data_IF_445653511544
#
_entry.id   IF_445653511544
#
_cell.length_a   1.000
_cell.length_b   1.000
_cell.length_c   1.000
_cell.angle_alpha   90.00
_cell.angle_beta   90.00
_cell.angle_gamma   90.00
#
_symmetry.space_group_name_H-M   'P 1'
#
loop_
_entity.id
_entity.type
_entity.pdbx_description
1 polymer ?
#
# COMPACT_ATOMS: atom_id res chain seq x y z
N UNK A 1 -32.42 16.18 -4.34
CA UNK A 1 -32.03 15.56 -3.90
C UNK A 1 -31.02 15.90 -3.21
N UNK A 2 -29.76 16.41 -2.61
CA UNK A 2 -28.19 16.21 -2.73
C UNK A 2 -27.98 15.32 -1.41
N UNK A 3 -27.25 14.66 -2.51
CA UNK A 3 -26.22 13.43 -2.13
C UNK A 3 -24.93 13.56 -2.00
N UNK A 4 -24.94 14.03 -0.54
CA UNK A 4 -23.74 14.56 0.36
C UNK A 4 -23.10 13.03 -0.46
N UNK A 5 -21.89 13.26 -1.15
CA UNK A 5 -20.87 12.46 -1.07
C UNK A 5 -20.08 12.94 0.10
N UNK A 6 -20.16 12.18 1.28
CA UNK A 6 -19.32 11.87 2.31
C UNK A 6 -18.21 10.77 1.54
N UNK A 7 -17.01 11.47 1.32
CA UNK A 7 -16.09 10.61 1.39
C UNK A 7 -15.77 9.68 2.09
N UNK A 8 -15.52 8.80 2.84
CA UNK A 8 -14.90 8.52 3.92
C UNK A 8 -13.24 8.24 3.39
N UNK A 9 -12.83 9.40 4.40
CA UNK A 9 -11.53 9.75 4.55
C UNK A 9 -10.51 9.07 5.29
N UNK A 10 -11.14 7.69 4.78
CA UNK A 10 -10.47 5.82 5.88
C UNK A 10 -9.09 6.15 5.41
N UNK A 11 -8.62 6.92 4.53
CA UNK A 11 -6.94 6.73 3.79
C UNK A 11 -5.92 6.83 4.58
N UNK A 12 -5.98 6.99 6.03
CA UNK A 12 -4.51 6.76 6.90
C UNK A 12 -4.70 5.54 8.24
N UNK A 13 -5.21 4.82 8.34
CA UNK A 13 -5.03 3.73 9.20
C UNK A 13 -4.30 2.96 8.51
N UNK A 14 -4.46 2.39 7.33
CA UNK A 14 -3.68 1.19 6.79
C UNK A 14 -1.98 1.61 6.48
N UNK A 15 -1.81 2.20 6.08
CA UNK A 15 -0.19 2.74 6.07
C UNK A 15 0.67 2.76 7.35
N UNK A 16 0.30 2.69 8.21
CA UNK A 16 0.45 3.01 9.44
C UNK A 16 0.84 1.57 10.23
N UNK A 17 0.18 1.09 9.66
CA UNK A 17 -0.18 -0.65 10.53
C UNK A 17 0.56 -1.73 9.44
N UNK A 18 0.94 -1.43 7.99
CA UNK A 18 1.78 -1.79 7.35
C UNK A 18 2.88 -1.61 8.00
N UNK A 19 3.49 -0.41 7.89
CA UNK A 19 5.01 0.09 8.84
C UNK A 19 5.39 -0.71 9.86
N UNK A 20 4.18 -0.48 11.06
CA UNK A 20 4.23 -1.09 12.03
C UNK A 20 4.75 -2.82 11.95
N UNK A 21 4.03 -3.31 10.92
CA UNK A 21 4.31 -4.84 11.00
C UNK A 21 6.08 -5.57 10.14
N UNK A 22 6.64 -4.50 9.09
CA UNK A 22 7.45 -4.25 8.39
C UNK A 22 8.48 -4.48 9.67
N UNK A 23 8.59 -3.02 11.00
CA UNK A 23 9.52 -3.32 11.58
C UNK A 23 9.65 -4.76 12.91
N UNK A 24 8.10 -4.97 12.49
CA UNK A 24 8.00 -6.06 13.91
C UNK A 24 8.59 -7.77 13.29
N UNK A 25 8.11 -7.49 11.24
CA UNK A 25 9.04 -9.07 10.57
C UNK A 25 10.76 -8.46 11.08
N UNK A 26 11.02 -7.18 10.71
CA UNK A 26 12.74 -7.27 10.59
C UNK A 26 13.60 -7.70 11.73
N UNK A 27 12.54 -7.06 13.00
CA UNK A 27 13.36 -7.38 14.43
C UNK A 27 13.07 -9.40 14.29
N UNK A 28 11.43 -9.38 14.19
CA UNK A 28 11.89 -11.09 14.22
C UNK A 28 12.81 -11.89 13.22
N UNK A 29 13.57 -11.45 12.40
CA UNK A 29 14.05 -11.32 11.05
C UNK A 29 15.82 -11.84 11.87
N UNK A 30 15.88 -10.84 12.35
CA UNK A 30 17.14 -10.61 13.06
C UNK A 30 17.15 -11.44 14.35
N UNK A 31 16.43 -11.77 15.34
CA UNK A 31 16.48 -12.25 16.25
C UNK A 31 15.81 -13.96 15.66
N UNK A 32 15.57 -14.35 14.76
CA UNK A 32 15.92 -15.81 14.00
C UNK A 32 16.93 -15.98 13.59
N UNK A 33 18.00 -15.08 13.28
CA UNK A 33 19.24 -15.37 12.65
C UNK A 33 20.30 -15.25 13.90
N UNK A 34 19.68 -14.33 14.74
CA UNK A 34 21.27 -14.22 15.98
C UNK A 34 20.70 -15.79 16.75
N UNK A 35 19.39 -16.08 16.84
CA UNK A 35 18.95 -17.53 17.47
C UNK A 35 19.58 -18.74 16.42
N UNK A 36 20.15 -18.95 15.09
CA UNK A 36 20.16 -19.62 14.07
C UNK A 36 21.85 -19.49 14.31
N UNK A 37 22.92 -18.22 14.32
CA UNK A 37 24.24 -18.36 14.93
C UNK A 37 24.38 -18.98 16.28
N UNK A 38 23.51 -18.58 17.31
CA UNK A 38 23.42 -19.62 18.73
C UNK A 38 23.28 -20.69 18.78
N UNK A 39 22.33 -21.34 17.93
CA UNK A 39 22.38 -22.89 17.98
C UNK A 39 23.78 -23.31 16.99
N UNK A 40 24.43 -22.46 16.73
CA UNK A 40 25.78 -23.41 16.58
C UNK A 40 26.68 -23.24 17.63
N UNK A 41 26.75 -22.60 18.49
CA UNK A 41 27.35 -22.82 19.89
C UNK A 41 26.96 -23.04 20.72
N UNK A 42 25.55 -23.90 21.24
CA UNK A 42 25.22 -24.21 22.03
C UNK A 42 25.43 -25.80 22.18
N UNK A 43 26.05 -26.64 23.19
CA UNK A 43 26.51 -27.99 23.31
C UNK A 43 24.77 -28.65 23.42
N UNK A 44 24.06 -29.00 21.70
CA UNK A 44 22.95 -29.63 21.92
C UNK A 44 23.18 -30.87 20.92
N UNK A 45 22.51 -32.06 20.59
CA UNK A 45 22.87 -32.59 19.90
C UNK A 45 22.51 -32.30 18.20
N UNK A 46 23.55 -33.23 17.50
CA UNK A 46 23.72 -32.81 16.69
C UNK A 46 22.44 -32.70 15.38
N UNK A 47 21.80 -34.19 15.55
CA UNK A 47 20.34 -34.12 14.81
C UNK A 47 19.68 -32.74 15.26
N UNK A 48 19.59 -32.71 16.47
CA UNK A 48 18.17 -31.54 16.91
C UNK A 48 18.63 -30.09 16.26
N UNK A 49 20.12 -29.92 16.52
CA UNK A 49 20.64 -28.55 15.98
C UNK A 49 20.13 -28.42 14.39
N UNK A 50 20.36 -29.74 13.64
CA UNK A 50 20.11 -29.79 12.42
C UNK A 50 18.92 -29.51 11.89
N UNK A 51 17.93 -30.10 12.58
CA UNK A 51 15.99 -29.81 12.89
C UNK A 51 16.04 -28.04 13.02
N UNK A 52 16.40 -27.50 14.13
CA UNK A 52 16.11 -26.40 14.48
C UNK A 52 16.84 -25.57 13.60
N UNK A 53 18.11 -25.53 12.82
CA UNK A 53 18.87 -24.61 12.37
C UNK A 53 17.62 -24.76 10.46
N UNK A 54 16.94 -25.56 10.55
CA UNK A 54 16.54 -25.81 9.08
C UNK A 54 15.11 -25.59 9.52
N UNK A 55 14.51 -25.49 10.61
CA UNK A 55 13.14 -24.61 10.96
C UNK A 55 13.32 -22.71 10.86
N UNK A 56 14.60 -22.62 11.67
CA UNK A 56 14.62 -20.99 11.38
C UNK A 56 15.18 -20.77 9.59
N UNK A 57 15.97 -21.47 9.49
CA UNK A 57 16.07 -21.10 8.18
C UNK A 57 14.50 -20.91 6.75
N UNK A 58 13.92 -21.87 7.50
CA UNK A 58 12.48 -21.56 6.65
C UNK A 58 11.90 -20.72 6.76
N UNK A 59 11.86 -20.29 8.87
CA UNK A 59 11.12 -19.05 9.00
C UNK A 59 11.45 -17.74 8.24
N UNK A 60 13.22 -17.53 8.29
CA UNK A 60 13.64 -16.67 7.96
C UNK A 60 13.33 -16.48 6.41
N UNK A 61 13.14 -17.26 5.57
CA UNK A 61 12.79 -17.08 4.20
C UNK A 61 11.62 -16.83 4.25
N UNK A 62 10.66 -17.25 4.87
CA UNK A 62 8.89 -16.86 5.48
C UNK A 62 8.77 -15.79 5.55
N UNK A 63 9.38 -14.93 6.46
CA UNK A 63 9.99 -13.75 6.92
C UNK A 63 9.98 -12.24 5.96
N UNK A 64 11.21 -13.28 5.18
CA UNK A 64 12.00 -11.94 3.97
C UNK A 64 10.87 -12.22 2.74
N UNK A 65 9.93 -13.19 2.67
CA UNK A 65 8.87 -13.25 1.71
C UNK A 65 7.42 -11.82 1.65
N UNK A 66 7.42 -12.17 2.93
CA UNK A 66 6.02 -11.34 4.10
C UNK A 66 6.96 -9.87 4.12
N UNK A 67 8.39 -9.86 4.21
CA UNK A 67 8.31 -7.93 3.95
C UNK A 67 8.31 -7.87 3.08
N UNK A 68 9.37 -8.34 1.92
CA UNK A 68 9.13 -7.84 0.23
C UNK A 68 7.48 -7.92 -0.35
N UNK A 69 6.55 -8.88 0.21
CA UNK A 69 5.31 -8.38 -0.02
C UNK A 69 4.55 -7.38 0.23
N UNK A 70 5.18 -6.93 1.30
CA UNK A 70 4.22 -5.96 2.30
C UNK A 70 4.88 -4.33 1.72
N UNK A 71 6.03 -4.72 1.60
CA UNK A 71 7.08 -3.62 0.77
C UNK A 71 6.57 -3.18 -0.52
N UNK A 72 6.22 -4.11 -1.28
CA UNK A 72 5.45 -3.79 -2.60
C UNK A 72 4.36 -3.30 -2.45
N UNK A 73 3.45 -3.47 -1.48
CA UNK A 73 1.93 -3.16 -1.11
C UNK A 73 2.12 -1.70 -0.76
N UNK A 74 2.56 -1.40 0.17
CA UNK A 74 3.30 0.11 0.47
C UNK A 74 3.36 1.05 -1.17
N UNK A 75 4.23 0.63 -1.68
CA UNK A 75 4.62 1.14 -3.34
C UNK A 75 3.58 1.43 -3.93
N UNK A 76 2.72 0.13 -3.94
CA UNK A 76 1.52 0.54 -4.96
C UNK A 76 0.66 1.49 -4.12
N UNK A 77 0.36 1.54 -2.86
CA UNK A 77 -0.53 2.55 -2.14
C UNK A 77 0.03 3.79 -2.16
N UNK A 78 1.16 4.07 -2.22
CA UNK A 78 1.89 5.57 -2.46
C UNK A 78 1.72 6.26 -3.46
N UNK A 79 1.87 4.87 -4.73
CA UNK A 79 1.65 5.87 -6.29
C UNK A 79 -0.23 5.79 -6.06
N UNK A 80 -0.65 5.05 -5.71
CA UNK A 80 -2.50 5.53 -6.24
C UNK A 80 -2.57 6.44 -5.16
N UNK A 81 -1.98 6.84 -3.59
CA UNK A 81 -2.91 7.99 -3.33
C UNK A 81 -1.97 9.35 -3.99
N UNK A 82 -0.69 9.13 -4.68
CA UNK A 82 0.05 10.10 -5.38
C UNK A 82 -0.88 10.70 -6.75
N UNK A 83 -1.62 9.56 -7.52
CA UNK A 83 -2.87 9.60 -8.40
C UNK A 83 -3.85 10.31 -8.10
N UNK A 84 -4.57 9.75 -6.53
CA UNK A 84 -5.61 9.83 -6.40
C UNK A 84 -5.50 11.29 -5.55
N UNK A 85 -4.76 11.87 -5.38
CA UNK A 85 -4.32 13.56 -4.89
C UNK A 85 -4.11 14.19 -6.20
N UNK A 86 -3.43 14.16 -7.35
CA UNK A 86 -3.88 14.90 -8.44
C UNK A 86 -5.40 15.31 -9.24
N UNK A 87 -5.95 13.78 -9.40
CA UNK A 87 -7.13 13.90 -9.42
C UNK A 87 -8.21 15.22 -8.42
N UNK A 88 -8.22 15.02 -7.21
CA UNK A 88 -8.45 15.85 -6.37
C UNK A 88 -8.52 17.52 -6.56
N UNK A 89 -7.30 17.71 -6.90
CA UNK A 89 -6.24 19.02 -7.38
C UNK A 89 -7.39 19.90 -8.82
N UNK A 90 -7.61 18.77 -9.54
CA UNK A 90 -8.10 19.02 -10.86
C UNK A 90 -9.75 19.21 -10.94
N UNK A 91 -10.08 18.77 -9.72
CA UNK A 91 -11.58 19.37 -9.32
C UNK A 91 -12.00 20.53 -8.61
N UNK A 92 -10.84 21.07 -8.01
CA UNK A 92 -11.06 22.29 -6.75
C UNK A 92 -10.59 23.68 -8.12
N UNK A 93 -10.92 23.82 -9.07
CA UNK A 93 -11.28 25.33 -9.50
C UNK A 93 -12.34 26.16 -8.73
N UNK A 94 -11.81 27.25 -8.65
CA UNK A 94 -13.13 27.96 -7.90
C UNK A 94 -13.99 28.54 -8.94
N UNK A 95 -15.05 28.21 -8.48
CA UNK A 95 -16.41 28.78 -9.63
C UNK A 95 -16.63 30.26 -9.01
N UNK A 96 -16.19 30.77 -9.29
CA UNK A 96 -17.02 32.32 -8.87
C UNK A 96 -17.07 32.63 -9.84
N UNK A 97 -18.73 32.35 -9.97
CA UNK A 97 -20.02 33.63 -10.72
C UNK A 97 -19.45 34.59 -9.94
N UNK A 98 -20.29 35.63 -11.11
CA UNK A 98 -21.44 35.79 -12.12
C UNK A 98 -21.14 36.80 -13.03
N UNK A 99 -22.09 36.92 -14.04
CA UNK A 99 -22.70 37.90 -14.64
C UNK A 99 -22.06 38.66 -16.28
N UNK A 100 -23.18 38.44 -17.22
CA UNK A 100 -23.26 38.88 -18.33
C UNK A 100 -22.65 39.08 -19.53
N UNK A 101 -23.27 38.18 -20.78
CA UNK A 101 -23.75 38.34 -21.88
C UNK A 101 -24.41 36.91 -22.63
N UNK A 102 -25.38 37.80 -23.67
CA UNK A 102 -26.01 36.03 -24.25
C UNK A 102 -25.73 36.83 -25.75
N UNK A 103 -25.06 35.91 -26.24
CA UNK A 103 -25.37 35.98 -27.59
C UNK A 103 -24.76 34.07 -27.91
N UNK A 104 -25.80 33.72 -28.38
CA UNK A 104 -25.83 32.44 -29.65
C UNK A 104 -24.32 31.95 -30.24
N UNK A 105 -24.35 30.35 -29.76
CA UNK A 105 -24.59 29.54 -30.88
C UNK A 105 -25.62 28.03 -30.86
N UNK A 106 -26.14 27.68 -31.40
CA UNK A 106 -26.85 26.46 -31.42
C UNK A 106 -26.04 24.90 -31.74
N UNK A 107 -25.54 24.68 -31.00
CA UNK A 107 -24.88 22.97 -31.58
C UNK A 107 -25.31 22.08 -30.38
N UNK A 108 -26.29 22.15 -30.66
CA UNK A 108 -27.69 20.58 -29.85
C UNK A 108 -26.84 19.79 -31.21
N UNK A 109 -26.95 18.32 -30.70
CA UNK A 109 -27.00 17.24 -31.83
C UNK A 109 -25.46 16.51 -31.09
N UNK A 110 -25.71 15.68 -30.12
CA UNK A 110 -26.00 14.36 -30.41
C UNK A 110 -25.33 13.31 -30.10
N UNK A 111 -24.82 12.87 -28.89
CA UNK A 111 -23.75 11.31 -28.85
C UNK A 111 -24.45 10.29 -29.57
N UNK A 112 -22.87 9.76 -29.94
CA UNK A 112 -23.10 8.39 -30.58
C UNK A 112 -21.86 8.01 -30.75
N UNK A 113 -21.58 7.09 -29.72
CA UNK A 113 -20.36 5.84 -29.80
C UNK A 113 -20.45 4.77 -31.29
N UNK A 114 -19.59 4.52 -31.66
CA UNK A 114 -18.81 3.60 -32.14
C UNK A 114 -17.31 3.42 -32.59
N UNK A 115 -17.11 2.28 -32.42
CA UNK A 115 -15.64 1.82 -32.45
C UNK A 115 -15.22 1.24 -34.01
N UNK A 116 -13.88 1.76 -33.75
CA UNK A 116 -12.55 0.93 -34.43
C UNK A 116 -11.37 0.86 -34.30
#
# INVERSE_FOLDING_TARGET
MQISSATPSTGTASSASAASNINKLQKRMRELTDELRNVAGQDMEPKAKQEKVKLLQAQIQMVQQQIAAIQRQLQQEQMDRAQAQQQAKASQQPRSTPVNKPQSLPGLGESVDTFA
#
